data_IF_754940830672
#
_entry.id   IF_754940830672
#
_cell.length_a   1.000
_cell.length_b   1.000
_cell.length_c   1.000
_cell.angle_alpha   90.00
_cell.angle_beta   90.00
_cell.angle_gamma   90.00
#
_symmetry.space_group_name_H-M   'P 1'
#
loop_
_entity.id
_entity.type
_entity.pdbx_description
1 polymer ?
#
# COMPACT_ATOMS: atom_id res chain seq x y z
N UNK A 1 -5.01 12.78 -16.07
CA UNK A 1 -3.95 12.02 -15.43
C UNK A 1 -3.40 11.97 -13.99
N UNK A 2 -3.22 11.11 -13.06
CA UNK A 2 -2.58 11.13 -11.86
C UNK A 2 -1.23 10.90 -11.95
N UNK A 3 -0.62 11.84 -10.83
CA UNK A 3 1.04 11.60 -11.41
C UNK A 3 1.48 11.49 -9.83
N UNK A 4 2.40 10.56 -9.65
CA UNK A 4 3.37 10.19 -7.87
C UNK A 4 4.62 11.52 -8.08
N UNK A 5 4.26 12.29 -7.11
CA UNK A 5 5.31 13.54 -7.43
C UNK A 5 6.11 13.87 -6.22
N UNK A 6 7.02 14.26 -6.34
CA UNK A 6 8.44 14.82 -5.54
C UNK A 6 9.35 15.58 -5.78
N UNK A 7 8.41 16.76 -5.39
CA UNK A 7 9.14 18.41 -6.13
C UNK A 7 8.03 18.61 -7.40
N UNK A 8 8.54 19.14 -8.32
CA UNK A 8 8.12 19.47 -9.60
C UNK A 8 7.81 18.34 -10.65
N UNK A 9 8.47 17.35 -10.52
CA UNK A 9 8.63 16.44 -11.59
C UNK A 9 7.73 14.93 -11.31
N UNK A 10 7.17 14.48 -11.99
CA UNK A 10 6.53 13.06 -11.76
C UNK A 10 5.99 12.17 -12.52
N UNK A 11 6.13 10.87 -12.46
CA UNK A 11 5.93 10.33 -13.68
C UNK A 11 4.25 10.05 -13.16
N UNK A 12 3.25 9.21 -14.63
CA UNK A 12 1.68 8.74 -14.49
C UNK A 12 1.71 8.11 -13.57
N UNK A 13 0.52 7.94 -13.12
CA UNK A 13 0.16 6.29 -12.17
C UNK A 13 0.54 5.53 -13.50
N UNK A 14 -0.38 5.68 -14.21
CA UNK A 14 -0.59 4.72 -15.18
C UNK A 14 0.85 3.96 -15.46
N UNK A 15 1.75 4.72 -16.24
CA UNK A 15 2.96 4.35 -15.91
C UNK A 15 3.68 3.80 -15.10
N UNK A 16 3.38 4.24 -13.82
CA UNK A 16 3.96 3.61 -12.64
C UNK A 16 3.43 2.01 -12.60
N UNK A 17 2.12 1.61 -12.43
CA UNK A 17 1.40 0.64 -12.89
C UNK A 17 1.45 -0.18 -13.64
N UNK A 18 2.19 0.17 -15.06
CA UNK A 18 2.29 -1.20 -16.23
C UNK A 18 3.86 -1.20 -16.03
N UNK A 19 4.55 -0.35 -15.11
CA UNK A 19 6.03 -1.23 -15.14
C UNK A 19 5.84 -2.18 -13.92
N UNK A 20 4.99 -1.97 -12.90
CA UNK A 20 4.61 -3.02 -11.94
C UNK A 20 4.08 -4.41 -12.59
N UNK A 21 2.59 -3.94 -13.45
CA UNK A 21 2.48 -5.22 -14.35
C UNK A 21 3.44 -5.97 -15.33
N UNK A 22 4.27 -5.48 -15.74
CA UNK A 22 5.53 -5.78 -16.59
C UNK A 22 6.60 -6.88 -15.56
N UNK A 23 6.93 -6.10 -14.77
CA UNK A 23 7.74 -6.62 -13.77
C UNK A 23 6.98 -8.39 -13.12
N UNK A 24 5.69 -8.25 -13.24
CA UNK A 24 4.86 -9.10 -12.49
C UNK A 24 4.48 -10.17 -13.49
N UNK A 25 4.52 -9.71 -14.68
CA UNK A 25 4.99 -10.84 -16.17
C UNK A 25 5.87 -11.40 -15.95
N UNK A 26 7.24 -10.78 -16.03
CA UNK A 26 8.47 -11.76 -15.80
C UNK A 26 9.08 -12.21 -14.76
N UNK A 27 7.81 -12.07 -13.17
CA UNK A 27 8.80 -12.95 -12.22
C UNK A 27 7.48 -13.17 -11.79
N UNK A 28 6.80 -14.65 -11.83
CA UNK A 28 5.46 -14.70 -11.66
C UNK A 28 4.98 -16.16 -10.26
N UNK A 29 6.83 -15.70 -9.81
CA UNK A 29 6.27 -15.48 -8.00
C UNK A 29 6.24 -14.23 -7.00
N UNK A 30 6.81 -13.13 -7.39
CA UNK A 30 7.09 -11.68 -6.57
C UNK A 30 5.17 -11.46 -6.53
N UNK A 31 5.83 -11.11 -5.25
CA UNK A 31 4.39 -10.22 -4.65
C UNK A 31 4.57 -8.73 -4.35
N UNK A 32 3.99 -7.89 -4.89
CA UNK A 32 4.13 -6.13 -4.69
C UNK A 32 3.67 -5.26 -3.31
N UNK A 33 3.78 -4.82 -2.74
CA UNK A 33 2.91 -4.23 -1.82
C UNK A 33 2.81 -2.47 -2.18
N UNK A 34 1.81 -2.12 -2.94
CA UNK A 34 1.58 -0.49 -3.51
C UNK A 34 1.19 -0.05 -1.41
N UNK A 35 2.18 1.29 -1.07
CA UNK A 35 1.58 2.01 -0.41
C UNK A 35 1.18 2.83 -1.16
N UNK A 36 -0.29 3.46 -1.18
CA UNK A 36 -0.36 4.75 -1.53
C UNK A 36 -0.74 5.57 -0.19
N UNK A 37 0.61 6.10 0.14
CA UNK A 37 0.77 6.91 1.34
C UNK A 37 1.27 8.26 1.02
N UNK A 38 0.66 9.45 1.60
CA UNK A 38 0.49 10.87 1.45
C UNK A 38 -0.38 11.44 0.59
N UNK A 39 -1.08 11.34 0.29
CA UNK A 39 -2.19 11.45 -1.09
C UNK A 39 -2.79 13.03 -0.50
N UNK A 40 -1.92 13.89 -1.18
CA UNK A 40 -2.84 15.21 -1.03
C UNK A 40 -3.74 15.68 -2.43
N UNK A 41 -4.57 16.38 -1.48
CA UNK A 41 -5.69 17.29 -2.47
C UNK A 41 -7.04 16.43 -3.05
N UNK A 42 -6.67 15.08 -3.08
CA UNK A 42 -8.03 14.02 -3.26
C UNK A 42 -8.92 13.66 -2.81
N UNK A 43 -10.15 13.65 -2.98
CA UNK A 43 -11.46 13.25 -2.41
C UNK A 43 -11.27 11.93 -2.41
N UNK A 44 -12.55 11.29 -1.54
CA UNK A 44 -12.76 10.06 -1.84
C UNK A 44 -13.61 9.78 -3.26
N UNK A 45 -13.97 10.85 -3.79
CA UNK A 45 -14.76 10.89 -5.21
C UNK A 45 -13.90 10.74 -6.63
N UNK A 46 -12.64 11.36 -6.11
CA UNK A 46 -11.28 11.65 -6.97
C UNK A 46 -10.23 10.07 -6.65
N UNK A 47 -10.24 10.16 -5.77
CA UNK A 47 -9.49 8.62 -5.22
C UNK A 47 -10.28 7.18 -5.68
N UNK A 48 -11.62 7.09 -6.31
CA UNK A 48 -12.18 5.99 -7.08
C UNK A 48 -11.53 5.99 -8.10
N UNK A 49 -10.93 7.00 -9.36
CA UNK A 49 -10.49 7.33 -10.11
C UNK A 49 -9.01 6.86 -10.11
N UNK A 50 -8.15 6.64 -9.21
CA UNK A 50 -7.27 6.04 -8.41
C UNK A 50 -6.84 4.68 -8.82
N UNK A 51 -8.29 4.40 -8.12
CA UNK A 51 -8.73 3.03 -7.73
C UNK A 51 -9.05 1.95 -8.89
N UNK A 52 -9.83 2.88 -10.13
CA UNK A 52 -10.93 2.27 -11.45
C UNK A 52 -8.91 2.29 -12.45
N UNK A 53 -7.91 3.34 -12.18
CA UNK A 53 -7.20 3.01 -13.05
C UNK A 53 -5.82 1.83 -12.54
N UNK A 54 -5.94 2.03 -11.03
CA UNK A 54 -5.29 0.45 -10.58
C UNK A 54 -5.80 -0.85 -11.26
N UNK A 55 -7.11 -0.98 -11.01
CA UNK A 55 -7.91 -2.19 -11.53
C UNK A 55 -8.03 -2.51 -12.81
N UNK A 56 -8.28 -1.40 -13.88
CA UNK A 56 -7.87 -1.30 -15.40
C UNK A 56 -6.53 -2.24 -15.30
N UNK A 57 -5.30 -0.93 -14.79
CA UNK A 57 -4.04 -1.46 -15.11
C UNK A 57 -3.43 -2.90 -15.14
N UNK A 58 -3.81 -3.09 -13.65
CA UNK A 58 -3.02 -4.23 -12.88
C UNK A 58 -4.11 -5.59 -13.03
N UNK A 59 -5.45 -5.56 -13.29
CA UNK A 59 -6.51 -6.48 -13.43
C UNK A 59 -6.76 -6.85 -11.89
N UNK A 60 -8.23 -7.09 -11.63
CA UNK A 60 -8.69 -6.94 -10.37
C UNK A 60 -8.26 -8.46 -9.54
N UNK A 61 -8.30 -9.00 -10.59
CA UNK A 61 -8.12 -10.63 -10.06
C UNK A 61 -5.92 -10.64 -9.08
N UNK A 62 -5.30 -9.79 -10.01
CA UNK A 62 -4.36 -9.90 -9.23
C UNK A 62 -4.33 -9.13 -7.54
N UNK A 63 -5.23 -8.34 -7.52
CA UNK A 63 -5.03 -7.39 -6.09
C UNK A 63 -5.71 -8.48 -4.94
N UNK A 64 -4.80 -9.02 -4.15
CA UNK A 64 -5.18 -9.92 -2.81
C UNK A 64 -6.41 -8.54 -1.94
N UNK A 65 -7.59 -9.09 -2.33
CA UNK A 65 -8.60 -8.34 -1.22
C UNK A 65 -8.09 -8.40 0.36
N UNK A 66 -8.80 -6.92 0.74
CA UNK A 66 -8.67 -7.19 2.53
C UNK A 66 -9.21 -8.15 3.25
N UNK A 67 -9.16 -8.83 4.07
CA UNK A 67 -9.43 -10.45 4.52
C UNK A 67 -10.12 -9.89 5.88
N UNK A 68 -11.18 -10.65 6.64
CA UNK A 68 -11.54 -10.75 7.67
C UNK A 68 -10.20 -11.33 8.72
N UNK A 69 -9.29 -11.97 8.06
CA UNK A 69 -8.36 -12.39 9.54
C UNK A 69 -7.40 -11.89 8.26
N UNK A 70 -6.37 -11.06 8.34
CA UNK A 70 -5.45 -10.60 7.87
C UNK A 70 -4.11 -12.02 7.86
N UNK A 71 -3.94 -12.64 8.88
CA UNK A 71 -2.61 -13.65 9.16
C UNK A 71 -3.06 -14.95 8.30
N UNK A 72 -4.27 -15.32 7.84
CA UNK A 72 -4.48 -15.88 6.70
C UNK A 72 -3.96 -15.57 4.98
N UNK A 73 -3.07 -14.62 5.08
CA UNK A 73 -2.84 -13.69 3.46
C UNK A 73 -1.21 -14.65 4.29
N UNK A 74 -1.05 -15.29 3.81
CA UNK A 74 0.18 -16.03 3.36
C UNK A 74 0.28 -15.56 1.90
N UNK A 75 1.91 -15.93 1.59
CA UNK A 75 2.29 -16.22 0.12
C UNK A 75 1.91 -17.12 -0.58
N UNK A 76 1.84 -18.59 0.22
CA UNK A 76 0.93 -19.47 -0.52
C UNK A 76 -0.79 -19.16 -0.86
N UNK A 77 -1.74 -18.58 0.09
CA UNK A 77 -2.75 -18.12 0.08
C UNK A 77 -2.57 -17.62 -1.19
N UNK A 78 -1.78 -16.25 -1.80
CA UNK A 78 -1.78 -15.25 -2.88
C UNK A 78 -1.47 -16.43 -4.05
N UNK A 79 -0.65 -16.72 -4.08
CA UNK A 79 0.17 -17.59 -5.00
C UNK A 79 -1.06 -18.76 -5.54
N UNK A 80 -1.50 -19.17 -4.73
CA UNK A 80 -3.15 -20.29 -4.93
C UNK A 80 -4.24 -19.95 -5.35
N UNK A 81 -4.42 -18.36 -5.18
CA UNK A 81 -5.79 -17.56 -5.33
C UNK A 81 -5.58 -16.99 -6.43
N UNK A 82 -4.11 -16.67 -7.30
CA UNK A 82 -4.08 -16.01 -8.12
C UNK A 82 -3.35 -14.11 -7.75
N UNK A 83 -3.32 -14.18 -6.65
CA UNK A 83 -3.11 -12.78 -6.35
C UNK A 83 -2.00 -12.29 -6.06
N UNK A 84 -1.49 -11.28 -6.63
CA UNK A 84 -0.03 -10.73 -6.72
C UNK A 84 0.36 -9.67 -5.88
N UNK A 85 -0.46 -8.82 -6.05
CA UNK A 85 -0.55 -7.35 -5.29
C UNK A 85 -1.12 -7.29 -4.05
N UNK A 86 -0.90 -6.06 -2.92
CA UNK A 86 -1.58 -5.53 -1.96
C UNK A 86 -1.47 -4.19 -2.38
N UNK A 87 -2.65 -3.78 -2.26
CA UNK A 87 -2.47 -2.32 -2.46
C UNK A 87 -3.00 -1.75 -0.85
N UNK A 88 -2.42 -0.79 0.02
CA UNK A 88 -2.71 0.18 1.19
C UNK A 88 -3.14 1.24 0.58
N UNK A 89 -4.44 1.99 1.15
CA UNK A 89 -4.68 3.27 0.76
C UNK A 89 -5.61 3.91 1.93
N UNK A 90 -5.90 5.10 1.94
CA UNK A 90 -6.36 6.41 3.23
C UNK A 90 -7.67 6.55 2.88
N UNK A 91 -8.33 5.76 2.07
CA UNK A 91 -9.82 5.90 1.81
C UNK A 91 -10.45 4.66 2.14
N UNK A 92 -11.49 4.63 2.81
CA UNK A 92 -12.02 3.51 3.45
C UNK A 92 -12.84 2.96 2.61
N UNK A 93 -12.38 1.85 1.39
CA UNK A 93 -13.51 1.60 0.84
C UNK A 93 -14.56 0.85 1.20
N UNK A 94 -15.77 1.46 0.78
CA UNK A 94 -16.80 0.97 1.69
C UNK A 94 -17.55 -0.13 0.29
N UNK A 95 -17.87 -1.26 0.81
CA UNK A 95 -18.31 -2.00 -0.48
C UNK A 95 -19.24 -1.23 -1.41
N UNK A 96 -18.94 -1.81 -3.00
CA UNK A 96 -19.80 -1.23 -3.81
C UNK A 96 -21.05 -1.99 -3.55
N UNK A 97 -22.00 0.09 -3.78
CA UNK A 97 -23.05 -0.34 -3.69
C UNK A 97 -24.39 -0.95 -4.61
N UNK A 98 -23.00 -1.58 -5.55
CA UNK A 98 -23.29 -2.23 -6.74
C UNK A 98 -23.94 -3.40 -6.23
N UNK A 99 -25.17 -3.99 -6.00
CA UNK A 99 -25.94 -5.70 -5.86
C UNK A 99 -25.31 -6.04 -6.52
N UNK A 100 -24.31 -7.29 -6.04
CA UNK A 100 -24.09 -8.36 -6.73
C UNK A 100 -25.43 -9.26 -7.15
N UNK A 101 -25.22 -9.87 -8.67
CA UNK A 101 -26.74 -10.47 -8.63
C UNK A 101 -26.88 -11.86 -8.12
N UNK A 102 -25.34 -12.39 -7.48
CA UNK A 102 -24.94 -13.57 -6.90
C UNK A 102 -25.48 -13.49 -4.99
N UNK A 103 -25.78 -12.10 -4.90
CA UNK A 103 -26.28 -12.36 -3.09
C UNK A 103 -24.30 -11.92 -2.52
N UNK A 104 -23.96 -11.35 -2.37
CA UNK A 104 -23.05 -10.73 -1.33
C UNK A 104 -22.41 -9.36 -1.46
N UNK A 105 -22.04 -8.68 -0.83
CA UNK A 105 -20.95 -7.10 -0.88
C UNK A 105 -20.11 -7.66 -1.72
N UNK A 106 -19.68 -6.79 -2.68
CA UNK A 106 -18.84 -7.34 -3.08
C UNK A 106 -17.37 -7.06 -2.73
N UNK A 107 -16.37 -7.67 -2.63
CA UNK A 107 -14.78 -7.54 -1.79
C UNK A 107 -14.10 -6.48 -1.97
N UNK A 108 -13.64 -6.09 -0.83
CA UNK A 108 -13.18 -4.48 -0.41
C UNK A 108 -11.48 -5.10 -0.80
N UNK A 109 -11.43 -4.30 -2.34
CA UNK A 109 -10.32 -4.69 -2.97
C UNK A 109 -9.13 -4.25 -2.35
N UNK A 110 -9.39 -3.11 -1.57
CA UNK A 110 -7.95 -1.97 -0.95
C UNK A 110 -7.90 -2.48 0.12
N UNK A 111 -6.82 -2.43 0.68
CA UNK A 111 -6.44 -2.62 1.66
C UNK A 111 -6.69 -1.17 3.02
N UNK A 112 -6.97 -1.52 4.45
CA UNK A 112 -7.25 0.05 4.94
C UNK A 112 -5.41 0.37 4.99
N UNK A 113 -5.31 2.15 5.02
CA UNK A 113 -3.55 2.04 5.46
C UNK A 113 -3.50 2.11 6.93
N UNK A 114 -4.43 1.98 7.65
CA UNK A 114 -3.97 1.38 9.16
C UNK A 114 -3.75 0.33 9.08
N UNK A 115 -3.83 -0.33 7.92
CA UNK A 115 -2.97 -2.17 8.22
C UNK A 115 -1.46 -2.06 7.71
N UNK A 116 -0.50 -0.97 7.74
CA UNK A 116 0.76 -0.76 7.00
C UNK A 116 1.19 0.65 8.43
N UNK A 117 2.32 0.33 9.08
CA UNK A 117 2.62 1.45 9.60
C UNK A 117 4.13 1.80 9.13
N UNK A 118 4.53 3.07 8.73
CA UNK A 118 5.70 3.10 8.11
C UNK A 118 6.11 4.64 8.41
N UNK A 119 6.43 4.80 9.29
CA UNK A 119 7.24 6.06 10.29
C UNK A 119 7.82 6.70 9.78
N UNK A 120 7.63 8.19 9.61
CA UNK A 120 8.43 8.85 8.67
C UNK A 120 9.80 9.04 9.82
N UNK A 121 11.31 8.98 10.11
CA UNK A 121 12.01 9.31 10.84
C UNK A 121 12.50 10.92 10.94
N UNK A 122 12.08 11.41 9.64
CA UNK A 122 12.38 12.81 9.74
C UNK A 122 13.75 13.25 10.42
N UNK A 123 14.75 12.95 9.73
CA UNK A 123 15.85 12.62 10.14
C UNK A 123 16.82 13.45 9.09
N UNK A 124 17.64 14.43 9.23
CA UNK A 124 18.63 14.57 8.03
C UNK A 124 20.21 14.15 8.11
N UNK A 125 20.39 13.38 9.72
CA UNK A 125 21.72 13.08 10.05
C UNK A 125 21.67 11.56 10.36
N UNK A 126 22.48 10.37 9.86
CA UNK A 126 22.23 9.37 9.73
C UNK A 126 22.75 8.61 11.04
N UNK A 127 23.21 9.13 11.90
CA UNK A 127 22.93 8.37 13.51
C UNK A 127 21.57 9.02 13.97
N UNK A 128 21.02 10.00 13.98
CA UNK A 128 20.04 10.08 14.52
C UNK A 128 18.29 9.24 13.45
N UNK A 129 19.01 8.75 12.56
CA UNK A 129 18.32 7.55 11.48
C UNK A 129 18.53 6.68 12.10
N UNK A 130 19.33 6.06 12.14
CA UNK A 130 19.87 4.59 12.91
C UNK A 130 19.35 4.58 14.28
N UNK A 131 19.27 5.47 15.17
CA UNK A 131 18.54 5.67 16.61
C UNK A 131 16.88 5.31 16.26
N UNK A 132 15.93 6.56 15.67
CA UNK A 132 14.93 6.14 14.91
C UNK A 132 14.83 4.60 14.57
N UNK A 133 15.25 4.60 13.66
CA UNK A 133 14.91 3.06 13.41
C UNK A 133 14.61 1.85 14.17
N UNK A 134 16.22 1.80 14.98
CA UNK A 134 16.42 1.13 16.45
C UNK A 134 14.97 0.97 17.18
N UNK A 135 14.95 2.51 17.26
CA UNK A 135 13.31 2.61 18.67
C UNK A 135 12.28 1.85 17.92
N UNK A 136 11.94 2.44 16.85
CA UNK A 136 10.75 2.22 16.04
C UNK A 136 10.57 0.62 15.79
N UNK A 137 11.65 -0.28 15.88
CA UNK A 137 11.59 -1.54 15.71
C UNK A 137 11.74 -2.45 16.78
N UNK A 138 11.95 -1.56 18.23
CA UNK A 138 11.68 -2.23 19.22
C UNK A 138 10.47 -1.93 20.09
N UNK A 139 9.67 -0.90 19.50
CA UNK A 139 8.20 -0.57 19.50
C UNK A 139 7.29 -0.90 18.79
N UNK A 140 8.54 -2.25 18.10
CA UNK A 140 7.37 -2.08 16.75
C UNK A 140 6.13 -3.27 17.53
N UNK A 141 4.94 -3.10 17.84
CA UNK A 141 4.09 -4.64 18.35
C UNK A 141 4.44 -6.12 17.68
N UNK A 142 4.80 -6.45 18.22
CA UNK A 142 5.50 -8.53 18.30
C UNK A 142 4.76 -9.33 18.13
N UNK A 143 3.47 -9.08 18.78
CA UNK A 143 2.28 -10.18 19.69
C UNK A 143 1.30 -9.38 18.98
N UNK A 144 -0.28 -10.88 18.47
CA UNK A 144 -1.16 -10.58 18.39
C UNK A 144 -2.42 -9.73 19.24
N UNK A 145 -1.63 -9.32 20.29
CA UNK A 145 -2.32 -9.44 21.58
C UNK A 145 -2.69 -8.37 22.06
N UNK A 146 -2.03 -7.03 21.13
CA UNK A 146 -2.69 -5.64 20.56
C UNK A 146 -3.90 -5.55 19.42
N UNK A 147 -4.97 -5.41 19.82
CA UNK A 147 -6.10 -5.73 19.26
C UNK A 147 -6.39 -4.95 17.99
N UNK A 148 -5.48 -3.58 17.89
CA UNK A 148 -5.17 -2.92 17.21
C UNK A 148 -3.68 -2.68 16.04
N UNK A 149 -2.93 -3.48 16.50
CA UNK A 149 -1.66 -3.64 16.04
C UNK A 149 -1.79 -4.13 14.15
N UNK A 150 -0.91 -3.07 13.49
CA UNK A 150 -0.82 -3.08 12.38
C UNK A 150 0.10 -4.42 11.37
N UNK A 151 -0.48 -4.84 10.44
CA UNK A 151 -0.13 -6.18 10.30
C UNK A 151 1.49 -6.08 9.70
N UNK A 152 1.27 -5.10 8.55
CA UNK A 152 2.61 -5.14 8.17
C UNK A 152 3.20 -3.57 8.27
N UNK A 153 4.73 -3.46 8.91
CA UNK A 153 5.63 -2.92 9.68
C UNK A 153 7.00 -2.36 8.15
N UNK A 154 6.95 -1.01 8.45
CA UNK A 154 8.65 -0.52 7.19
C UNK A 154 9.27 0.34 8.33
N UNK A 155 10.32 -0.11 7.80
CA UNK A 155 11.66 0.53 8.36
C UNK A 155 11.69 1.73 7.19
N UNK A 156 11.91 3.29 7.27
CA UNK A 156 11.96 4.07 6.40
C UNK A 156 13.10 4.65 6.63
N UNK A 157 13.96 3.83 5.84
CA UNK A 157 15.30 3.93 6.03
C UNK A 157 15.93 5.15 5.17
N UNK A 158 15.55 6.14 4.63
CA UNK A 158 15.59 7.03 4.30
C UNK A 158 15.92 8.63 4.95
N UNK A 159 16.76 9.45 4.44
CA UNK A 159 17.12 11.22 5.55
C UNK A 159 16.47 11.59 4.58
N UNK A 160 16.17 12.84 5.44
CA UNK A 160 15.42 13.94 4.95
C UNK A 160 15.86 15.32 4.93
N UNK A 161 16.85 15.72 3.74
CA UNK A 161 16.75 17.12 4.15
C UNK A 161 16.29 18.22 4.80
N UNK A 162 16.93 19.43 4.78
CA UNK A 162 16.53 20.84 5.10
C UNK A 162 16.96 21.59 4.10
N UNK A 163 16.52 22.70 4.18
CA UNK A 163 16.81 24.04 3.16
C UNK A 163 18.18 24.16 3.70
N UNK A 164 19.08 24.30 4.74
CA UNK A 164 19.97 24.60 5.21
C UNK A 164 20.87 23.45 5.30
N UNK A 165 20.73 22.32 4.83
CA UNK A 165 21.90 20.88 4.64
C UNK A 165 22.18 21.16 3.07
N UNK A 166 21.99 21.96 2.12
CA UNK A 166 21.92 22.41 1.06
C UNK A 166 22.86 23.75 0.43
#
# INVERSE_FOLDING_TARGET
DFRLIHGLYGMTLKDCLTQVSDFLKENEKEVVLLDMNHVYGIDVATFAFVADEVTAVLGSSLLCPFPPDIDTVTLNYMWSSGYRVIVFCPYEQKAPTTVSVFGGDPPILFWPCYSIKSPWPNANRVSALIKALQRDLESRPMAKDEENSPPFFVSQGVLTPHNWDV
#
